data_IF_486902567134
#
_entry.id   IF_486902567134
#
_cell.length_a   1.000
_cell.length_b   1.000
_cell.length_c   1.000
_cell.angle_alpha   90.00
_cell.angle_beta   90.00
_cell.angle_gamma   90.00
#
_symmetry.space_group_name_H-M   'P 1'
#
loop_
_entity.id
_entity.type
_entity.pdbx_description
1 polymer ?
#
# COMPACT_ATOMS: atom_id res chain seq x y z
N UNK A 1 65.21 -55.57 11.70
CA UNK A 1 63.53 -55.85 11.87
C UNK A 1 62.67 -54.18 12.29
N UNK A 2 62.41 -53.81 11.10
CA UNK A 2 61.95 -52.19 11.00
C UNK A 2 61.32 -52.42 10.16
N UNK A 3 59.76 -52.26 9.45
CA UNK A 3 58.98 -52.20 8.77
C UNK A 3 58.00 -51.75 8.99
N UNK A 4 57.16 -50.68 8.18
CA UNK A 4 56.75 -50.19 7.33
C UNK A 4 55.82 -49.09 7.40
N UNK A 5 56.47 -48.10 6.48
CA UNK A 5 55.47 -47.59 5.42
C UNK A 5 53.96 -46.76 5.74
N UNK A 6 53.83 -45.67 5.85
CA UNK A 6 52.46 -45.07 5.00
C UNK A 6 51.23 -45.30 4.36
N UNK A 7 50.07 -44.82 5.06
CA UNK A 7 48.99 -44.53 4.33
C UNK A 7 48.49 -43.17 5.35
N UNK A 8 48.24 -42.23 4.45
CA UNK A 8 47.41 -41.06 4.64
C UNK A 8 46.18 -41.29 4.16
N UNK A 9 45.15 -41.06 5.05
CA UNK A 9 43.67 -41.40 4.42
C UNK A 9 43.55 -39.78 4.60
N UNK A 10 43.04 -39.40 2.96
CA UNK A 10 42.70 -38.27 2.75
C UNK A 10 40.98 -38.56 3.02
N UNK A 11 40.38 -37.66 4.41
CA UNK A 11 38.86 -38.72 3.88
C UNK A 11 38.22 -36.79 3.13
N UNK A 12 38.83 -37.16 2.18
CA UNK A 12 37.58 -35.97 1.42
C UNK A 12 36.04 -36.81 0.96
N UNK A 13 34.92 -36.50 1.57
CA UNK A 13 33.67 -36.20 0.73
C UNK A 13 32.28 -35.84 2.09
N UNK A 14 31.56 -35.46 1.85
CA UNK A 14 30.15 -34.15 0.83
C UNK A 14 29.88 -33.09 1.38
N UNK A 15 30.27 -32.05 1.30
CA UNK A 15 29.55 -31.04 1.94
C UNK A 15 28.52 -31.01 0.68
N UNK A 16 27.08 -31.67 0.79
CA UNK A 16 25.95 -31.11 -0.15
C UNK A 16 25.32 -29.70 0.74
N UNK A 17 26.11 -28.53 -0.15
CA UNK A 17 25.27 -27.43 0.69
C UNK A 17 24.08 -27.12 -0.16
N UNK A 18 22.46 -28.03 1.02
CA UNK A 18 21.56 -27.12 0.92
C UNK A 18 21.92 -25.95 0.67
N UNK A 19 21.71 -25.46 -0.38
CA UNK A 19 21.44 -23.98 -0.66
C UNK A 19 19.92 -23.78 -0.48
N UNK A 20 19.11 -23.61 0.56
CA UNK A 20 18.20 -23.16 0.66
C UNK A 20 17.64 -21.61 -0.03
N UNK A 21 16.95 -21.91 -1.14
CA UNK A 21 17.29 -20.94 -2.13
C UNK A 21 15.49 -20.47 -1.64
N UNK A 22 16.44 -18.84 -0.78
CA UNK A 22 15.88 -18.52 0.07
C UNK A 22 14.14 -17.87 -0.85
N UNK A 23 13.03 -19.04 -0.92
CA UNK A 23 11.96 -18.18 -0.83
C UNK A 23 11.56 -17.77 -0.09
N UNK A 24 11.00 -16.15 -0.71
CA UNK A 24 11.27 -14.57 -0.82
C UNK A 24 9.96 -14.49 0.68
N UNK A 25 10.29 -13.88 1.54
CA UNK A 25 9.23 -13.89 2.90
C UNK A 25 7.87 -13.49 1.83
N UNK A 26 7.04 -14.43 2.28
CA UNK A 26 5.22 -14.33 1.79
C UNK A 26 5.05 -12.91 2.07
N UNK A 27 4.69 -11.81 1.47
CA UNK A 27 4.19 -10.42 1.11
C UNK A 27 2.47 -10.09 1.68
N UNK A 28 2.42 -9.39 2.49
CA UNK A 28 1.19 -9.14 3.08
C UNK A 28 0.74 -8.05 2.99
N UNK A 29 -0.11 -7.38 2.50
CA UNK A 29 -0.65 -5.95 2.52
C UNK A 29 -0.61 -4.47 3.31
N UNK A 30 -0.64 -5.25 4.21
CA UNK A 30 -0.43 -4.52 5.72
C UNK A 30 -0.02 -4.98 6.38
N UNK A 31 0.72 -3.67 7.43
CA UNK A 31 1.96 -3.76 8.29
C UNK A 31 0.93 -3.07 9.60
N UNK A 32 0.81 -3.51 10.76
CA UNK A 32 0.49 -3.18 11.93
C UNK A 32 1.57 -2.72 12.57
N UNK A 33 1.26 -1.42 13.22
CA UNK A 33 2.56 -0.82 13.68
C UNK A 33 2.39 -1.09 15.08
N UNK A 34 0.86 -0.34 15.35
CA UNK A 34 0.46 -0.50 16.93
C UNK A 34 -0.60 -0.93 16.87
N UNK A 35 -1.28 -1.75 18.41
CA UNK A 35 -2.32 -1.49 18.84
C UNK A 35 -2.50 -1.54 20.27
N UNK A 36 -2.58 -0.37 20.49
CA UNK A 36 -3.48 -0.51 22.28
C UNK A 36 -4.24 0.78 22.45
N UNK A 37 -3.72 1.53 23.83
CA UNK A 37 -5.18 2.29 24.36
C UNK A 37 -4.68 3.79 23.41
N UNK A 38 -5.63 4.78 23.79
CA UNK A 38 -5.90 5.80 23.23
C UNK A 38 -6.94 6.42 22.55
N UNK A 39 -6.89 7.36 21.65
CA UNK A 39 -7.87 8.16 20.96
C UNK A 39 -7.61 8.09 19.48
N UNK A 40 -8.24 7.70 18.61
CA UNK A 40 -8.08 7.45 17.12
C UNK A 40 -7.47 9.10 17.01
N UNK A 41 -8.46 10.12 17.31
CA UNK A 41 -7.87 11.56 17.41
C UNK A 41 -5.79 11.66 17.70
N UNK A 42 -5.89 11.54 18.64
CA UNK A 42 -4.34 11.61 19.74
C UNK A 42 -3.40 10.46 19.02
N UNK A 43 -3.93 9.18 18.25
CA UNK A 43 -2.64 8.50 17.42
C UNK A 43 -2.67 8.66 16.12
N UNK A 44 -4.25 9.49 15.76
CA UNK A 44 -3.35 10.41 14.24
C UNK A 44 -2.78 11.35 14.22
N UNK A 45 -2.73 12.35 15.02
CA UNK A 45 -1.75 13.45 15.25
C UNK A 45 -0.33 13.06 15.77
N UNK A 46 -0.39 12.13 16.41
CA UNK A 46 0.75 11.09 16.63
C UNK A 46 2.11 11.00 15.45
N UNK A 47 0.79 9.96 14.64
CA UNK A 47 1.25 9.25 13.31
C UNK A 47 1.60 10.33 12.48
N UNK A 48 0.84 11.55 12.21
CA UNK A 48 1.18 12.62 11.42
C UNK A 48 2.66 13.35 11.46
N UNK A 49 2.98 13.77 12.68
CA UNK A 49 4.00 14.00 13.09
C UNK A 49 5.42 12.92 13.30
N UNK A 50 4.91 11.86 13.44
CA UNK A 50 6.66 10.91 13.24
C UNK A 50 6.62 10.75 11.77
N UNK A 51 5.41 10.41 10.72
CA UNK A 51 5.95 10.07 9.86
C UNK A 51 6.62 11.77 9.01
N UNK A 52 6.12 12.92 9.36
CA UNK A 52 6.54 14.13 8.80
C UNK A 52 7.99 14.38 9.07
N UNK A 53 8.63 13.86 10.23
CA UNK A 53 9.28 13.90 10.71
C UNK A 53 10.16 12.70 10.06
N UNK A 54 10.18 11.61 9.39
CA UNK A 54 10.61 11.07 8.66
C UNK A 54 10.46 11.01 7.52
N UNK A 55 10.65 12.43 7.05
CA UNK A 55 10.71 12.96 5.55
C UNK A 55 9.61 12.30 4.48
N UNK A 56 8.28 12.19 5.33
CA UNK A 56 6.50 12.32 4.53
C UNK A 56 5.92 13.65 4.40
N UNK A 57 5.58 13.91 3.41
CA UNK A 57 4.82 14.28 3.48
C UNK A 57 3.11 14.32 3.32
N UNK A 58 2.11 14.77 4.33
CA UNK A 58 0.94 14.32 4.38
C UNK A 58 0.18 14.74 2.81
N UNK A 59 -0.34 13.84 2.04
CA UNK A 59 -0.76 14.38 1.12
C UNK A 59 -2.57 14.50 1.38
N UNK A 60 -2.80 13.86 2.05
CA UNK A 60 -4.50 14.25 2.35
C UNK A 60 -4.93 13.31 3.84
N UNK A 61 -5.90 13.59 4.26
CA UNK A 61 -6.71 13.01 5.46
C UNK A 61 -8.05 12.89 5.31
N UNK A 62 -8.55 11.48 5.38
CA UNK A 62 -10.24 11.77 5.60
C UNK A 62 -10.58 10.87 6.84
N UNK A 63 -11.87 10.64 6.76
CA UNK A 63 -12.65 9.53 7.51
C UNK A 63 -13.83 8.61 7.04
N UNK A 64 -13.86 7.77 6.59
CA UNK A 64 -14.52 7.09 6.06
C UNK A 64 -16.05 6.51 6.51
N UNK A 65 -15.43 6.41 7.68
CA UNK A 65 -17.00 6.07 8.82
C UNK A 65 -16.07 6.29 10.36
N UNK A 66 -17.06 6.28 11.07
CA UNK A 66 -16.76 6.67 12.61
C UNK A 66 -15.77 6.05 13.48
N UNK A 67 -14.90 6.31 13.84
CA UNK A 67 -13.79 6.32 14.64
C UNK A 67 -12.37 5.43 13.81
N UNK A 68 -12.55 6.07 12.36
CA UNK A 68 -11.34 5.55 11.38
C UNK A 68 -10.99 6.97 10.81
N UNK A 69 -9.70 7.12 10.88
CA UNK A 69 -8.98 8.04 10.01
C UNK A 69 -7.58 7.59 9.60
N UNK A 70 -7.69 7.59 8.14
CA UNK A 70 -6.56 7.66 6.93
C UNK A 70 -5.92 8.85 6.40
N UNK A 71 -4.81 8.31 6.84
CA UNK A 71 -3.67 9.54 6.37
C UNK A 71 -2.98 9.27 4.83
N UNK A 72 -3.16 9.89 4.05
CA UNK A 72 -2.42 9.63 2.52
C UNK A 72 -0.98 10.60 2.60
N UNK A 73 0.04 9.93 2.73
CA UNK A 73 1.62 10.03 2.90
C UNK A 73 2.27 9.47 1.27
N UNK A 74 2.90 10.73 1.12
CA UNK A 74 4.07 10.39 -0.26
C UNK A 74 5.35 11.35 0.34
N UNK A 75 6.03 11.24 -0.70
CA UNK A 75 7.45 11.77 -0.77
C UNK A 75 7.89 11.84 -2.02
N UNK A 76 9.18 11.88 -2.42
CA UNK A 76 9.95 11.64 -3.60
C UNK A 76 10.46 10.81 -3.89
N UNK A 77 11.01 9.80 -2.97
CA UNK A 77 11.31 8.42 -3.67
C UNK A 77 10.14 7.69 -3.97
N UNK A 78 8.42 8.15 -2.83
CA UNK A 78 7.77 7.50 -3.71
C UNK A 78 7.02 7.56 -5.33
N UNK A 79 7.14 9.21 -5.48
CA UNK A 79 6.94 9.80 -6.58
C UNK A 79 8.30 9.28 -7.90
N UNK A 80 9.32 9.37 -7.16
CA UNK A 80 10.30 9.34 -7.97
C UNK A 80 10.36 7.59 -9.01
N UNK A 81 10.10 6.48 -8.03
CA UNK A 81 9.50 5.32 -8.18
C UNK A 81 8.37 5.00 -9.10
N UNK A 82 7.29 6.35 -8.70
CA UNK A 82 5.92 5.82 -9.86
C UNK A 82 6.70 6.86 -11.39
N UNK A 83 7.49 7.56 -11.34
CA UNK A 83 7.66 8.14 -12.53
C UNK A 83 8.78 6.80 -13.63
N UNK A 84 8.77 5.95 -13.04
CA UNK A 84 9.52 4.78 -13.23
C UNK A 84 8.74 4.04 -14.20
N UNK A 85 7.51 3.79 -13.80
CA UNK A 85 6.47 2.67 -14.14
C UNK A 85 5.09 3.33 -14.95
N UNK A 86 4.63 1.87 -15.96
CA UNK A 86 3.44 2.28 -16.61
C UNK A 86 2.32 2.51 -15.44
N UNK A 87 1.57 3.50 -15.47
CA UNK A 87 0.34 3.83 -14.30
C UNK A 87 0.98 4.03 -12.68
N UNK A 88 2.64 4.75 -12.78
CA UNK A 88 3.13 4.48 -11.30
C UNK A 88 2.47 5.37 -10.58
N UNK A 89 1.61 6.34 -10.81
CA UNK A 89 0.51 7.11 -10.31
C UNK A 89 0.06 6.17 -9.03
N UNK A 90 -0.93 5.02 -9.40
CA UNK A 90 -1.04 3.84 -7.74
C UNK A 90 0.05 3.76 -7.14
N UNK A 91 0.89 4.14 -7.36
CA UNK A 91 1.90 3.94 -6.02
C UNK A 91 2.79 4.79 -6.01
N UNK A 92 2.26 5.83 -5.68
CA UNK A 92 2.62 7.50 -5.50
C UNK A 92 2.40 7.43 -3.99
N UNK A 93 1.87 7.12 -3.32
CA UNK A 93 1.10 7.37 -2.10
C UNK A 93 1.46 5.74 -1.50
N UNK A 94 1.30 6.03 -0.02
CA UNK A 94 1.14 4.83 1.32
C UNK A 94 -0.14 5.50 2.06
N UNK A 95 -0.49 4.79 2.63
CA UNK A 95 -2.23 4.96 3.61
C UNK A 95 -1.65 4.23 4.56
N UNK A 96 -1.75 4.85 5.87
CA UNK A 96 -2.07 5.04 7.21
C UNK A 96 -2.99 5.36 7.51
N UNK A 97 -3.94 4.06 8.33
CA UNK A 97 -5.04 3.78 9.01
C UNK A 97 -5.08 3.78 10.93
N UNK A 98 -5.55 4.98 10.92
CA UNK A 98 -5.93 4.96 12.72
C UNK A 98 -7.13 4.38 13.15
N UNK A 99 -7.51 3.35 13.42
CA UNK A 99 -9.01 2.34 13.53
C UNK A 99 -9.16 2.30 14.62
N UNK A 100 -9.70 2.10 15.40
CA UNK A 100 -10.78 2.16 16.72
C UNK A 100 -11.01 0.42 16.94
N UNK A 101 -10.54 -0.41 17.50
CA UNK A 101 -11.66 -1.83 17.90
C UNK A 101 -11.77 -1.89 19.02
N UNK A 102 -12.83 -1.99 19.66
CA UNK A 102 -13.38 -2.28 21.20
C UNK A 102 -12.62 -0.96 21.70
N UNK A 103 -11.43 -1.67 22.37
CA UNK A 103 -11.18 -0.43 23.46
C UNK A 103 -9.61 0.34 22.75
N UNK A 104 -9.36 -0.34 22.26
CA UNK A 104 -7.99 -0.08 21.74
C UNK A 104 -8.10 0.46 20.23
N UNK A 105 -7.23 1.39 19.81
CA UNK A 105 -6.63 1.64 18.92
C UNK A 105 -5.69 1.12 17.71
N UNK A 106 -5.74 0.87 16.90
CA UNK A 106 -4.52 0.00 15.74
C UNK A 106 -4.29 0.95 15.06
N UNK A 107 -3.11 1.04 14.88
CA UNK A 107 -1.98 2.25 13.56
C UNK A 107 -1.72 1.26 12.91
N UNK A 108 -2.26 1.22 11.15
CA UNK A 108 -1.46 0.21 10.45
C UNK A 108 -1.20 0.90 9.24
N UNK A 109 -0.49 0.86 7.90
CA UNK A 109 -0.42 0.92 6.92
C UNK A 109 -0.26 0.12 6.00
N UNK A 110 -0.44 0.49 4.51
CA UNK A 110 -0.02 -0.52 3.63
C UNK A 110 1.33 -0.74 3.14
N UNK A 111 2.05 -1.95 2.68
CA UNK A 111 3.14 -2.51 3.27
C UNK A 111 3.75 -2.25 1.46
N UNK A 112 4.67 -1.13 1.93
CA UNK A 112 5.18 -0.92 0.37
C UNK A 112 5.97 -1.51 -0.74
N UNK A 113 6.68 -2.79 -0.20
CA UNK A 113 7.10 -3.73 -0.82
C UNK A 113 5.90 -4.86 -1.24
N UNK A 114 4.96 -4.82 -0.90
CA UNK A 114 3.49 -5.45 -1.33
C UNK A 114 3.08 -4.58 -2.27
N UNK A 115 2.79 -3.51 -2.01
CA UNK A 115 2.41 -2.45 -2.72
C UNK A 115 2.86 -1.95 -4.17
N UNK A 116 4.57 -2.24 -4.42
CA UNK A 116 5.65 -2.03 -5.24
C UNK A 116 5.08 -3.35 -6.58
N UNK A 117 4.61 -4.64 -5.73
CA UNK A 117 4.83 -5.80 -6.69
C UNK A 117 3.06 -5.74 -7.13
N UNK A 118 2.21 -5.66 -6.98
CA UNK A 118 0.89 -5.36 -7.08
C UNK A 118 0.74 -4.18 -7.68
N UNK A 119 1.43 -3.27 -7.76
CA UNK A 119 1.37 -2.40 -8.46
C UNK A 119 2.53 -2.41 -9.82
N UNK A 120 2.82 -3.34 -10.12
CA UNK A 120 4.20 -3.46 -11.48
C UNK A 120 5.40 -2.52 -11.37
N UNK A 121 5.59 -1.61 -9.84
CA UNK A 121 6.60 -1.10 -9.91
C UNK A 121 8.32 -1.04 -10.16
N UNK A 122 8.65 -0.63 -10.85
CA UNK A 122 10.15 -0.93 -11.34
C UNK A 122 10.96 -1.44 -10.07
N UNK A 123 10.98 -0.01 -9.25
CA UNK A 123 11.93 -0.37 -7.73
C UNK A 123 10.81 -0.93 -6.55
N UNK A 124 11.41 -1.73 -5.53
CA UNK A 124 10.72 -2.47 -4.68
C UNK A 124 10.24 -1.70 -3.08
N UNK A 125 10.57 -0.15 -3.11
CA UNK A 125 10.39 0.63 -2.23
C UNK A 125 10.36 0.22 -0.79
N UNK A 126 11.36 -0.47 -0.42
CA UNK A 126 12.56 -1.10 0.64
C UNK A 126 12.87 0.02 1.40
N UNK A 127 13.10 0.95 0.76
CA UNK A 127 14.06 2.78 1.43
C UNK A 127 12.42 3.46 2.45
N UNK A 128 11.54 3.09 1.32
CA UNK A 128 10.27 3.56 2.12
C UNK A 128 9.65 2.75 2.91
N UNK A 129 9.58 1.64 3.11
CA UNK A 129 9.03 0.43 3.82
C UNK A 129 10.26 0.81 5.33
N UNK A 130 11.51 0.69 5.25
CA UNK A 130 12.51 1.46 6.45
C UNK A 130 12.00 2.56 7.23
N UNK A 131 11.83 3.80 6.26
CA UNK A 131 11.31 4.96 6.80
C UNK A 131 9.75 5.12 7.80
N UNK A 132 9.17 3.98 6.93
CA UNK A 132 7.62 4.33 7.91
C UNK A 132 7.81 3.13 9.14
N UNK A 133 8.56 1.85 8.85
CA UNK A 133 9.37 1.07 10.27
C UNK A 133 9.65 1.83 11.22
N UNK A 134 10.44 3.11 10.88
CA UNK A 134 10.91 3.76 11.85
C UNK A 134 10.24 5.21 12.47
N UNK A 135 9.22 5.20 11.13
CA UNK A 135 8.44 6.61 11.95
C UNK A 135 7.16 6.09 12.94
N UNK A 136 6.69 4.63 12.43
CA UNK A 136 5.12 4.38 13.48
C UNK A 136 5.80 2.92 13.96
N UNK A 137 6.72 2.07 13.56
CA UNK A 137 6.98 0.87 14.54
C UNK A 137 6.03 -0.31 13.43
N UNK A 138 6.56 -1.34 13.58
CA UNK A 138 6.05 -2.88 13.23
C UNK A 138 5.93 -3.85 13.74
N UNK A 139 5.08 -4.35 14.44
CA UNK A 139 4.31 -5.60 14.94
C UNK A 139 4.47 -6.77 13.93
N UNK A 140 3.75 -6.85 12.97
CA UNK A 140 3.65 -7.54 11.97
C UNK A 140 2.60 -7.42 10.99
N UNK A 141 2.86 -8.47 9.59
CA UNK A 141 2.17 -8.28 8.65
C UNK A 141 0.73 -9.16 8.67
N UNK A 142 -0.16 -8.36 8.32
CA UNK A 142 -1.24 -9.28 8.02
C UNK A 142 -1.99 -8.12 6.62
N UNK A 143 -3.69 -9.18 6.54
CA UNK A 143 -4.21 -9.02 5.73
C UNK A 143 -4.76 -10.47 4.77
N UNK A 144 -4.43 -10.61 3.52
CA UNK A 144 -4.91 -11.07 2.29
C UNK A 144 -3.84 -12.86 2.57
N UNK A 145 -4.10 -14.11 2.53
CA UNK A 145 -2.78 -14.60 2.27
C UNK A 145 -1.84 -14.28 1.76
N UNK A 146 -0.50 -14.72 2.43
CA UNK A 146 0.92 -14.31 2.00
C UNK A 146 1.53 -14.57 0.22
N UNK A 147 1.97 -14.05 -0.46
CA UNK A 147 2.05 -13.99 -1.57
C UNK A 147 3.98 -13.87 -2.01
N UNK A 148 4.46 -14.77 -2.63
CA UNK A 148 5.23 -13.96 -3.17
C UNK A 148 5.81 -12.98 -3.91
N UNK A 149 6.43 -12.12 -4.29
CA UNK A 149 7.12 -11.21 -4.94
C UNK A 149 6.61 -11.26 -6.35
N UNK A 150 7.02 -12.92 -6.95
CA UNK A 150 6.69 -12.79 -8.27
C UNK A 150 4.90 -13.60 -8.43
N UNK A 151 4.62 -13.70 -7.34
CA UNK A 151 3.01 -14.20 -7.71
C UNK A 151 2.37 -12.60 -7.18
N UNK A 152 3.07 -11.83 -7.02
CA UNK A 152 1.65 -10.57 -6.91
C UNK A 152 2.38 -9.62 -8.06
N UNK A 153 3.41 -9.90 -8.96
CA UNK A 153 3.15 -9.06 -10.06
C UNK A 153 2.29 -9.78 -11.07
N UNK A 154 2.58 -11.19 -10.94
CA UNK A 154 1.39 -12.14 -11.61
C UNK A 154 0.04 -12.12 -11.62
N UNK A 155 -0.40 -11.43 -9.74
CA UNK A 155 -1.59 -11.91 -9.67
C UNK A 155 -2.87 -11.56 -10.67
N UNK A 156 -3.98 -12.56 -10.72
CA UNK A 156 -5.20 -12.12 -11.57
C UNK A 156 -6.39 -12.87 -10.37
N UNK A 157 -7.17 -12.12 -9.81
CA UNK A 157 -8.28 -12.79 -9.18
C UNK A 157 -9.38 -13.89 -9.36
N UNK A 158 -9.71 -13.88 -10.84
CA UNK A 158 -10.40 -14.80 -11.73
C UNK A 158 -10.20 -14.52 -12.77
N UNK A 159 -10.63 -15.60 -13.33
CA UNK A 159 -10.85 -16.00 -15.21
C UNK A 159 -11.43 -14.76 -15.24
N UNK A 160 -11.58 -14.25 -16.88
CA UNK A 160 -12.72 -13.18 -17.21
C UNK A 160 -12.85 -11.96 -15.99
N UNK A 161 -11.78 -11.72 -15.29
CA UNK A 161 -11.99 -10.03 -14.65
C UNK A 161 -10.83 -9.25 -15.01
N UNK A 162 -11.06 -8.15 -14.94
CA UNK A 162 -9.41 -6.94 -15.24
C UNK A 162 -8.58 -7.76 -14.36
N UNK A 163 -7.39 -6.53 -15.43
CA UNK A 163 -6.10 -7.01 -15.07
C UNK A 163 -5.56 -5.73 -14.47
N UNK A 164 -4.77 -5.32 -13.61
CA UNK A 164 -4.11 -3.95 -13.56
C UNK A 164 -3.47 -3.52 -14.68
N UNK A 165 -3.44 -3.97 -15.73
CA UNK A 165 -3.09 -3.10 -17.43
C UNK A 165 -4.57 -3.38 -17.77
N UNK A 166 -5.79 -3.50 -17.61
CA UNK A 166 -7.20 -3.23 -17.97
C UNK A 166 -7.20 -2.05 -16.99
N UNK A 167 -7.11 -1.01 -16.94
CA UNK A 167 -8.14 0.16 -16.13
C UNK A 167 -9.81 0.69 -16.88
N UNK A 168 -10.32 0.53 -15.67
CA UNK A 168 -12.18 0.91 -16.20
C UNK A 168 -12.23 2.54 -16.66
N UNK A 169 -12.20 2.79 -17.94
CA UNK A 169 -11.82 3.83 -18.57
C UNK A 169 -13.23 4.75 -18.00
N UNK A 170 -13.10 5.49 -17.23
CA UNK A 170 -14.10 6.54 -16.99
C UNK A 170 -14.57 7.51 -18.05
N UNK A 171 -13.64 8.42 -19.18
CA UNK A 171 -14.14 9.28 -19.38
C UNK A 171 -12.53 9.41 -20.32
N UNK A 172 -12.63 10.27 -22.07
CA UNK A 172 -11.77 11.01 -22.93
C UNK A 172 -12.24 12.38 -22.19
N UNK A 173 -10.65 12.79 -22.22
CA UNK A 173 -10.58 14.18 -23.00
C UNK A 173 -9.79 14.50 -23.85
N UNK A 174 -9.48 15.77 -24.32
CA UNK A 174 -8.87 16.47 -25.71
C UNK A 174 -7.38 16.16 -25.12
N UNK A 175 -6.89 16.61 -23.78
CA UNK A 175 -6.03 16.78 -23.17
C UNK A 175 -5.66 16.24 -21.80
N UNK A 176 -4.66 15.92 -21.23
CA UNK A 176 -4.26 15.68 -19.24
C UNK A 176 -4.93 16.97 -18.70
N UNK A 177 -4.34 18.14 -19.27
CA UNK A 177 -4.92 19.17 -18.35
C UNK A 177 -6.66 19.25 -18.02
N UNK A 178 -7.42 18.93 -19.34
CA UNK A 178 -8.73 18.81 -19.79
C UNK A 178 -9.19 18.14 -18.75
N UNK A 179 -8.84 16.88 -18.78
CA UNK A 179 -9.33 15.87 -17.85
C UNK A 179 -9.35 15.93 -16.04
N UNK A 180 -7.81 16.61 -15.78
CA UNK A 180 -7.39 17.59 -14.75
C UNK A 180 -8.60 18.07 -14.17
N UNK A 181 -9.17 18.96 -14.84
CA UNK A 181 -9.86 20.46 -14.45
C UNK A 181 -10.88 19.73 -14.71
N UNK A 182 -11.56 18.84 -15.32
CA UNK A 182 -12.57 18.36 -15.51
C UNK A 182 -13.51 17.35 -14.34
N UNK A 183 -12.37 16.68 -13.75
CA UNK A 183 -12.24 16.25 -12.13
C UNK A 183 -12.12 16.50 -11.79
N UNK A 184 -11.61 17.44 -10.92
CA UNK A 184 -11.43 18.76 -9.96
C UNK A 184 -12.62 19.32 -10.09
N UNK A 185 -13.21 19.52 -10.94
CA UNK A 185 -14.51 20.39 -10.86
C UNK A 185 -15.69 19.33 -10.37
N UNK A 186 -15.33 17.79 -11.04
CA UNK A 186 -16.43 17.04 -10.30
C UNK A 186 -16.82 16.59 -8.94
N UNK A 187 -15.21 16.43 -8.19
CA UNK A 187 -14.76 16.04 -7.37
C UNK A 187 -14.98 17.42 -6.33
N UNK A 188 -14.94 18.62 -6.65
CA UNK A 188 -15.29 20.06 -5.52
C UNK A 188 -17.50 19.75 -5.61
N UNK A 189 -17.52 19.49 -6.79
CA UNK A 189 -18.87 19.28 -6.59
C UNK A 189 -19.56 18.44 -5.52
N UNK A 190 -19.23 17.54 -5.37
CA UNK A 190 -19.50 16.42 -4.66
C UNK A 190 -20.37 15.39 -5.60
N UNK A 191 -20.34 15.36 -7.00
CA UNK A 191 -21.65 14.64 -7.46
C UNK A 191 -21.72 13.15 -6.96
N UNK A 192 -22.67 12.69 -7.03
CA UNK A 192 -22.80 11.34 -6.78
C UNK A 192 -21.99 10.92 -5.49
N UNK A 193 -21.90 11.83 -4.58
CA UNK A 193 -21.41 11.62 -3.21
C UNK A 193 -19.66 11.35 -3.12
N UNK A 194 -18.66 11.46 -4.64
CA UNK A 194 -18.21 11.22 -4.54
C UNK A 194 -16.87 12.50 -4.29
N UNK A 195 -15.75 12.72 -3.11
CA UNK A 195 -14.91 14.13 -3.27
C UNK A 195 -13.90 13.92 -3.46
N UNK A 196 -13.03 14.54 -3.27
CA UNK A 196 -11.55 14.63 -3.16
C UNK A 196 -11.02 14.06 -2.28
N UNK A 197 -9.94 13.62 -1.77
CA UNK A 197 -9.23 13.45 -0.76
C UNK A 197 -7.70 13.66 -0.49
N UNK A 198 -6.79 13.94 -1.74
CA UNK A 198 -5.70 13.74 -1.95
C UNK A 198 -5.77 14.17 -3.77
N UNK A 199 -4.62 14.55 -4.27
CA UNK A 199 -4.26 14.98 -5.38
C UNK A 199 -2.15 14.73 -5.53
N UNK A 200 -2.02 14.09 -5.90
CA UNK A 200 -0.62 13.86 -6.46
C UNK A 200 -0.39 13.85 -8.25
N UNK A 201 0.80 14.92 -8.30
CA UNK A 201 1.39 14.84 -9.66
C UNK A 201 2.44 14.03 -9.87
N UNK A 202 2.56 13.59 -10.97
CA UNK A 202 3.65 12.38 -10.99
C UNK A 202 5.05 13.08 -11.92
N UNK A 203 6.31 13.49 -11.26
CA UNK A 203 7.23 14.07 -11.90
C UNK A 203 7.59 13.46 -13.05
N UNK A 204 7.70 14.75 -14.13
CA UNK A 204 8.33 13.93 -15.76
C UNK A 204 7.56 13.23 -16.20
N UNK A 205 6.34 13.15 -15.93
CA UNK A 205 5.04 12.36 -16.60
C UNK A 205 3.76 13.57 -16.79
N UNK A 206 3.01 12.95 -18.25
CA UNK A 206 1.31 13.29 -17.65
C UNK A 206 0.94 12.56 -17.00
N UNK A 207 0.78 12.49 -15.52
CA UNK A 207 0.13 11.27 -15.20
C UNK A 207 0.03 11.84 -13.67
N UNK A 208 -1.58 12.05 -13.23
CA UNK A 208 -1.85 12.58 -12.12
C UNK A 208 -2.74 11.32 -11.63
N UNK A 209 -2.90 11.22 -9.71
CA UNK A 209 -3.68 10.47 -9.13
C UNK A 209 -4.05 11.09 -8.12
N UNK A 210 -5.26 10.81 -8.45
CA UNK A 210 -6.69 11.54 -7.21
C UNK A 210 -7.05 10.25 -6.43
N UNK A 211 -7.02 10.49 -5.05
CA UNK A 211 -7.66 9.77 -4.06
C UNK A 211 -8.94 10.37 -3.84
N UNK A 212 -10.23 9.29 -3.72
CA UNK A 212 -11.31 9.87 -3.45
C UNK A 212 -12.41 8.94 -2.37
N UNK A 213 -13.03 9.80 -1.82
CA UNK A 213 -14.02 9.32 -0.38
C UNK A 213 -14.98 9.23 -1.40
N UNK A 214 -16.14 8.29 -0.91
CA UNK A 214 -17.27 7.81 -1.69
C UNK A 214 -18.51 7.04 -0.38
N UNK A 215 -19.33 8.66 -0.57
CA UNK A 215 -20.48 8.24 0.46
C UNK A 215 -21.38 9.01 -0.24
N UNK A 216 -22.67 7.73 -0.09
CA UNK A 216 -24.09 7.65 -0.99
C UNK A 216 -24.53 7.02 0.29
N UNK A 217 -25.75 8.26 0.03
CA UNK A 217 -27.58 7.27 0.71
C UNK A 217 -28.08 6.59 -0.42
N UNK A 218 -27.51 6.90 -1.68
CA UNK A 218 -28.70 6.39 -2.78
C UNK A 218 -28.15 4.63 -3.01
N UNK A 219 -26.67 4.94 -3.45
CA UNK A 219 -26.21 3.42 -3.74
C UNK A 219 -25.19 2.64 -2.55
N UNK A 220 -25.62 2.08 -1.77
CA UNK A 220 -24.96 1.71 -0.71
C UNK A 220 -23.39 1.06 -1.43
N UNK A 221 -23.38 0.37 -2.77
CA UNK A 221 -22.19 -0.22 -3.22
C UNK A 221 -21.39 1.37 -3.85
N UNK A 222 -21.36 2.26 -3.79
CA UNK A 222 -20.63 3.63 -3.69
C UNK A 222 -20.18 3.88 -2.19
N UNK A 223 -20.68 3.75 -1.07
CA UNK A 223 -20.59 4.37 0.23
C UNK A 223 -18.91 2.94 1.05
N UNK A 224 -18.19 3.81 1.04
CA UNK A 224 -16.80 3.37 1.87
C UNK A 224 -17.29 2.53 2.79
N UNK A 225 -18.46 3.48 4.39
CA UNK A 225 -18.13 2.93 5.20
C UNK A 225 -19.31 1.49 4.82
N UNK A 226 -20.44 1.28 4.12
CA UNK A 226 -21.07 0.22 3.68
C UNK A 226 -19.45 -1.07 3.13
N UNK A 227 -18.55 -0.45 2.13
CA UNK A 227 -17.93 -1.63 1.70
C UNK A 227 -17.17 -2.21 2.61
N UNK A 228 -16.73 -0.90 3.54
CA UNK A 228 -15.64 -1.61 4.66
C UNK A 228 -16.20 -2.72 5.96
N UNK A 229 -17.67 -2.19 6.21
CA UNK A 229 -18.49 -3.23 6.23
C UNK A 229 -19.12 -4.32 6.10
N UNK A 230 -18.72 -4.23 4.70
CA UNK A 230 -18.82 -5.95 4.62
C UNK A 230 -17.59 -6.57 4.09
N UNK A 231 -16.21 -5.81 3.49
CA UNK A 231 -15.00 -6.89 3.39
C UNK A 231 -14.37 -6.63 4.60
N UNK A 232 -14.53 -6.04 5.39
CA UNK A 232 -13.40 -5.31 6.84
C UNK A 232 -13.71 -6.06 8.12
N UNK A 233 -14.26 -7.39 8.17
CA UNK A 233 -15.08 -8.00 9.29
C UNK A 233 -13.78 -8.65 10.13
N UNK A 234 -12.32 -8.66 10.02
CA UNK A 234 -11.33 -9.31 10.69
C UNK A 234 -10.96 -8.77 11.81
N UNK A 235 -10.63 -8.83 12.81
CA UNK A 235 -9.81 -8.27 14.07
C UNK A 235 -8.68 -7.42 13.52
N UNK A 236 -8.18 -7.59 12.74
CA UNK A 236 -6.88 -6.64 12.35
C UNK A 236 -7.60 -5.79 11.28
N UNK A 237 -8.15 -4.50 11.21
CA UNK A 237 -8.96 -3.49 10.45
C UNK A 237 -7.87 -3.74 9.20
N UNK A 238 -8.46 -3.60 7.87
CA UNK A 238 -7.76 -3.59 6.58
C UNK A 238 -8.02 -1.97 6.28
N UNK A 239 -8.01 -0.65 7.55
CA UNK A 239 -8.89 0.19 6.97
C UNK A 239 -8.14 0.96 5.85
N UNK A 240 -6.80 0.86 5.61
CA UNK A 240 -5.64 1.19 4.71
C UNK A 240 -6.16 0.90 2.94
N UNK A 241 -7.35 -0.31 3.60
CA UNK A 241 -7.42 -0.62 2.10
C UNK A 241 -7.94 0.38 0.77
N UNK A 242 -8.76 1.58 1.49
CA UNK A 242 -9.47 2.88 1.13
C UNK A 242 -8.17 4.06 1.27
N UNK A 243 -8.22 5.13 0.85
CA UNK A 243 -9.56 5.48 -0.57
C UNK A 243 -9.03 4.81 -1.98
N UNK A 244 -10.20 4.58 -2.73
CA UNK A 244 -9.78 4.31 -4.48
C UNK A 244 -8.96 5.28 -4.99
N UNK A 245 -8.46 4.90 -6.04
CA UNK A 245 -7.81 5.57 -6.96
C UNK A 245 -8.54 6.15 -7.98
N UNK A 246 -8.27 7.26 -9.40
CA UNK A 246 -8.57 7.46 -10.32
C UNK A 246 -7.32 8.05 -10.57
N UNK A 247 -6.81 7.74 -11.75
CA UNK A 247 -5.43 8.07 -12.73
C UNK A 247 -5.74 8.64 -14.10
N UNK A 248 -5.22 9.86 -13.98
CA UNK A 248 -5.71 11.10 -15.57
C UNK A 248 -3.99 10.80 -15.78
#
# INVERSE_FOLDING_TARGET
MFKRMAQGWILASLLISAAALADGALLKPFILASNGPGTVAAKAAAAKKALQANGFTIAGTYSPYANAEIIIVTNAALKNNAAQSPMGGFGAMQRVAVTQVKNAVQVSYTNPVYMANAYRMKGDLKGVAAALRKALGEERAFGAHGMSADALRHYHYMFGMEYFTDPSTLAEYSSHDAAVKALEKGLAAGRSGVTQVYRIDIPGKRETVFGVAMRSAANKYQDDRYIMHVIDFKPLKSTAYLPYEILV
#
